data_IF_264085777123
#
_entry.id   IF_264085777123
#
_cell.length_a   1.000
_cell.length_b   1.000
_cell.length_c   1.000
_cell.angle_alpha   90.00
_cell.angle_beta   90.00
_cell.angle_gamma   90.00
#
_symmetry.space_group_name_H-M   'P 1'
#
loop_
_entity.id
_entity.type
_entity.pdbx_description
1 polymer ?
#
# COMPACT_ATOMS: atom_id res chain seq x y z
N UNK A 1 -32.35 -29.75 7.10
CA UNK A 1 -30.59 -30.15 7.10
C UNK A 1 -30.22 -28.45 6.40
N UNK A 2 -29.33 -28.40 7.28
CA UNK A 2 -28.24 -27.14 7.10
C UNK A 2 -28.58 -26.18 5.53
N UNK A 3 -28.97 -25.07 5.88
CA UNK A 3 -29.24 -23.34 5.24
C UNK A 3 -27.74 -23.05 5.90
N UNK A 4 -26.62 -23.34 4.60
CA UNK A 4 -25.54 -22.11 4.67
C UNK A 4 -26.17 -21.13 4.62
N UNK A 5 -26.12 -20.40 5.76
CA UNK A 5 -26.56 -18.38 5.77
C UNK A 5 -25.44 -17.86 4.64
N UNK A 6 -25.13 -17.81 3.78
CA UNK A 6 -23.88 -16.94 2.86
C UNK A 6 -24.42 -15.41 3.45
N UNK A 7 -25.21 -15.18 4.26
CA UNK A 7 -24.85 -13.72 5.00
C UNK A 7 -23.74 -13.01 5.87
N UNK A 8 -22.21 -13.42 4.81
CA UNK A 8 -21.27 -12.74 5.54
C UNK A 8 -21.22 -11.61 5.20
N UNK A 9 -21.81 -10.70 6.21
CA UNK A 9 -22.13 -8.82 6.49
C UNK A 9 -21.23 -8.67 5.54
N UNK A 10 -22.07 -7.32 5.29
CA UNK A 10 -21.13 -6.35 4.67
C UNK A 10 -21.64 -5.17 5.30
N UNK A 11 -21.10 -5.01 6.34
CA UNK A 11 -20.92 -3.84 6.98
C UNK A 11 -20.23 -2.55 6.27
N UNK A 12 -21.15 -1.45 6.14
CA UNK A 12 -19.75 -0.31 5.60
C UNK A 12 -18.82 -0.38 6.96
N UNK A 13 -18.26 -1.05 6.63
CA UNK A 13 -16.95 -1.73 8.03
C UNK A 13 -15.61 -1.59 7.54
N UNK A 14 -14.76 0.18 7.81
CA UNK A 14 -13.36 -0.04 8.07
C UNK A 14 -12.78 -1.15 7.23
N UNK A 15 -12.14 -1.03 5.80
CA UNK A 15 -11.20 -2.42 5.74
C UNK A 15 -10.26 -2.01 6.12
N UNK A 16 -9.98 -2.62 7.48
CA UNK A 16 -8.08 -2.18 7.95
C UNK A 16 -7.55 -3.51 7.20
N UNK A 17 -6.75 -2.46 6.32
CA UNK A 17 -5.63 -2.77 5.13
C UNK A 17 -4.54 -3.12 6.18
N UNK A 18 -4.54 -4.31 6.91
CA UNK A 18 -3.32 -5.22 7.48
C UNK A 18 -2.95 -5.27 6.58
N UNK A 19 -1.45 -4.65 5.98
CA UNK A 19 -0.70 -5.51 5.65
C UNK A 19 0.63 -5.98 7.08
N UNK A 20 1.52 -7.03 6.03
CA UNK A 20 2.58 -7.70 7.20
C UNK A 20 3.61 -6.69 6.74
N UNK A 21 4.36 -6.33 7.59
CA UNK A 21 6.10 -5.64 8.08
C UNK A 21 6.65 -5.78 6.74
N UNK A 22 6.90 -4.92 5.78
CA UNK A 22 7.86 -4.92 5.03
C UNK A 22 9.38 -4.36 5.18
N UNK A 23 9.37 -5.75 5.10
CA UNK A 23 11.35 -6.06 5.09
C UNK A 23 11.95 -6.38 4.16
N UNK A 24 13.71 -5.38 4.18
CA UNK A 24 14.40 -5.27 3.10
C UNK A 24 14.83 -6.22 2.51
N UNK A 25 14.34 -7.35 2.93
CA UNK A 25 14.75 -8.53 1.86
C UNK A 25 13.90 -9.18 0.58
N UNK A 26 12.59 -8.63 1.03
CA UNK A 26 11.25 -8.58 0.07
C UNK A 26 11.60 -7.65 -1.04
N UNK A 27 12.42 -7.46 -1.10
CA UNK A 27 12.76 -6.00 -2.32
C UNK A 27 13.56 -7.03 -3.31
N UNK A 28 14.75 -8.07 -2.86
CA UNK A 28 15.21 -9.03 -3.29
C UNK A 28 14.80 -10.12 -3.69
N UNK A 29 13.78 -10.74 -2.58
CA UNK A 29 13.52 -12.32 -2.97
C UNK A 29 12.13 -12.29 -3.70
N UNK A 30 12.85 -13.16 -4.66
CA UNK A 30 11.92 -13.66 -5.71
C UNK A 30 10.65 -14.47 -4.61
N UNK A 31 9.44 -14.52 -4.26
CA UNK A 31 8.92 -15.50 -3.83
C UNK A 31 7.38 -15.77 -4.77
N UNK A 32 6.97 -16.32 -4.85
CA UNK A 32 5.85 -16.79 -5.45
C UNK A 32 4.63 -16.54 -4.93
N UNK A 33 4.40 -16.36 -3.60
CA UNK A 33 3.04 -15.53 -2.97
C UNK A 33 3.25 -14.38 -3.33
N UNK A 34 2.37 -13.21 -3.58
CA UNK A 34 2.55 -11.77 -3.62
C UNK A 34 2.96 -11.31 -2.56
N UNK A 35 3.97 -10.31 -2.14
CA UNK A 35 4.48 -9.83 -0.99
C UNK A 35 3.90 -8.11 -0.55
N UNK A 36 3.92 -8.49 0.67
CA UNK A 36 3.47 -7.09 1.20
C UNK A 36 3.76 -5.80 0.58
N UNK A 37 4.77 -5.68 0.07
CA UNK A 37 4.82 -4.39 -0.80
C UNK A 37 4.14 -4.05 -2.16
N UNK A 38 4.08 -5.51 -2.88
CA UNK A 38 2.93 -5.27 -3.94
C UNK A 38 1.71 -5.42 -3.95
N UNK A 39 0.70 -5.84 -2.53
CA UNK A 39 0.12 -5.47 -1.98
C UNK A 39 -0.28 -4.23 -1.82
N UNK A 40 0.39 -3.15 -1.31
CA UNK A 40 0.24 -2.15 -0.37
C UNK A 40 0.24 -1.16 -2.13
N UNK A 41 1.39 -1.91 -3.17
CA UNK A 41 1.19 -0.67 -4.59
C UNK A 41 -0.33 -0.73 -5.27
N UNK A 42 -1.08 -2.29 -5.23
CA UNK A 42 -2.19 -2.65 -5.55
C UNK A 42 -3.19 -1.61 -4.83
N UNK A 43 -2.81 -1.81 -3.87
CA UNK A 43 -4.16 -0.74 -2.60
C UNK A 43 -3.79 0.91 -2.96
N UNK A 44 -2.75 0.81 -3.63
CA UNK A 44 -2.11 2.80 -3.73
C UNK A 44 -3.04 2.81 -4.90
N UNK A 45 -3.18 1.88 -5.96
CA UNK A 45 -3.35 1.95 -7.18
C UNK A 45 -4.84 1.75 -7.02
N UNK A 46 -5.56 1.39 -6.87
CA UNK A 46 -6.95 1.10 -6.42
C UNK A 46 -7.61 2.16 -5.74
N UNK A 47 -6.73 2.89 -4.63
CA UNK A 47 -7.34 3.71 -3.84
C UNK A 47 -7.30 5.24 -4.74
N UNK A 48 -6.50 5.48 -5.73
CA UNK A 48 -6.30 6.49 -6.76
C UNK A 48 -6.82 6.01 -7.77
N UNK A 49 -7.78 5.49 -7.99
CA UNK A 49 -8.76 5.08 -9.01
C UNK A 49 -8.90 4.29 -10.01
N UNK A 50 -7.30 3.82 -9.99
CA UNK A 50 -6.95 2.69 -10.90
C UNK A 50 -6.39 3.42 -12.29
N UNK A 51 -5.55 2.70 -12.79
CA UNK A 51 -5.30 3.09 -14.18
C UNK A 51 -3.84 4.13 -14.06
N UNK A 52 -4.37 5.09 -15.42
CA UNK A 52 -2.87 6.27 -15.02
C UNK A 52 -3.12 7.18 -13.55
N UNK A 53 -4.23 7.53 -12.91
CA UNK A 53 -4.72 8.43 -11.77
C UNK A 53 -3.67 7.43 -10.83
N UNK A 54 -4.25 6.26 -10.60
CA UNK A 54 -4.02 5.27 -9.42
C UNK A 54 -2.40 5.27 -9.24
N UNK A 55 -1.93 5.19 -10.73
CA UNK A 55 -0.05 5.19 -10.78
C UNK A 55 0.40 6.27 -10.42
N UNK A 56 -0.01 7.60 -10.78
CA UNK A 56 0.28 9.05 -10.53
C UNK A 56 0.21 8.96 -8.56
N UNK A 57 -1.45 8.73 -8.39
CA UNK A 57 -1.36 8.77 -6.98
C UNK A 57 -0.43 7.94 -6.14
N UNK A 58 -0.19 6.56 -6.38
CA UNK A 58 0.74 5.73 -5.94
C UNK A 58 2.24 6.44 -5.67
N UNK A 59 2.79 7.50 -6.88
CA UNK A 59 4.03 7.61 -6.79
C UNK A 59 4.07 8.80 -5.60
N UNK A 60 3.25 9.80 -5.89
CA UNK A 60 2.51 10.62 -4.58
C UNK A 60 3.06 10.23 -3.66
N UNK A 61 1.85 9.13 -3.35
CA UNK A 61 2.42 8.68 -1.73
C UNK A 61 3.36 8.12 -1.31
N UNK A 62 4.35 7.24 -2.59
CA UNK A 62 5.54 7.16 -2.52
C UNK A 62 6.50 7.81 -1.98
N UNK A 63 6.87 8.56 -2.93
CA UNK A 63 7.17 10.18 -2.90
C UNK A 63 7.01 10.98 -0.95
N UNK A 64 5.44 10.94 -0.69
CA UNK A 64 5.21 11.46 0.60
C UNK A 64 5.63 10.62 1.69
N UNK A 65 5.92 9.56 1.25
CA UNK A 65 6.38 8.44 2.28
C UNK A 65 7.81 8.76 2.27
N UNK A 66 8.42 9.06 1.96
CA UNK A 66 10.21 9.49 1.85
C UNK A 66 10.74 9.05 0.90
N UNK A 67 10.23 8.20 0.02
CA UNK A 67 11.04 7.51 -1.38
C UNK A 67 11.53 9.15 -2.73
N UNK A 68 12.25 9.33 -2.20
CA UNK A 68 12.78 10.63 -3.28
C UNK A 68 13.68 9.99 -4.61
N UNK A 69 13.42 8.46 -4.62
CA UNK A 69 13.71 8.21 -5.82
C UNK A 69 12.59 8.16 -7.42
N UNK A 70 12.71 8.14 -8.61
CA UNK A 70 11.94 8.26 -9.49
C UNK A 70 11.54 6.97 -9.68
N UNK A 71 10.64 6.63 -10.90
CA UNK A 71 10.33 5.35 -10.86
C UNK A 71 10.77 4.60 -11.68
N UNK A 72 12.32 5.15 -12.32
CA UNK A 72 13.14 4.29 -12.45
C UNK A 72 14.49 3.61 -12.13
N UNK A 73 14.32 3.98 -10.48
CA UNK A 73 14.72 3.34 -9.48
C UNK A 73 14.29 1.86 -9.28
N UNK A 74 14.72 0.79 -9.33
CA UNK A 74 14.39 -0.65 -8.67
C UNK A 74 13.85 -0.49 -7.31
N UNK A 75 13.20 -0.58 -6.60
CA UNK A 75 13.39 -0.87 -5.00
C UNK A 75 14.30 -1.71 -4.47
N UNK A 76 14.59 -2.86 -5.58
CA UNK A 76 15.85 -3.56 -5.55
C UNK A 76 17.05 -2.88 -4.70
N UNK A 77 17.70 -1.81 -5.33
CA UNK A 77 18.70 -0.72 -5.11
C UNK A 77 19.11 -0.14 -3.81
N UNK A 78 17.58 0.15 -3.40
CA UNK A 78 17.26 0.85 -1.97
C UNK A 78 17.00 -0.20 -1.23
N UNK A 79 16.87 -1.27 -0.81
CA UNK A 79 15.75 -1.96 -0.67
C UNK A 79 15.38 -1.59 1.13
N UNK A 80 16.61 -1.16 1.55
CA UNK A 80 16.37 -0.66 3.10
C UNK A 80 15.06 0.48 3.29
N UNK A 81 15.90 1.64 2.29
CA UNK A 81 14.81 2.64 2.28
C UNK A 81 13.25 2.51 1.40
N UNK A 82 13.22 1.51 0.46
CA UNK A 82 12.54 1.22 0.26
C UNK A 82 10.97 0.58 1.30
N UNK A 83 11.88 -0.28 1.92
CA UNK A 83 11.31 -1.43 3.47
C UNK A 83 10.65 0.17 4.51
N UNK A 84 10.95 1.20 4.84
CA UNK A 84 11.23 2.28 5.76
C UNK A 84 9.65 2.61 4.78
N UNK A 85 10.10 3.50 3.57
CA UNK A 85 9.10 4.02 2.97
C UNK A 85 7.59 3.15 2.99
N UNK A 86 7.56 2.00 2.99
CA UNK A 86 6.30 1.02 2.38
C UNK A 86 5.77 0.99 3.88
N UNK A 87 6.35 0.91 4.86
CA UNK A 87 6.19 0.63 6.27
C UNK A 87 5.07 1.74 6.99
N UNK A 88 6.07 2.69 6.72
CA UNK A 88 5.34 4.39 6.62
C UNK A 88 4.08 4.44 6.08
N UNK A 89 3.64 3.82 4.39
CA UNK A 89 2.23 3.59 4.34
C UNK A 89 1.65 2.97 4.58
N UNK A 90 2.34 1.82 5.27
CA UNK A 90 1.21 0.74 6.01
C UNK A 90 0.88 1.33 7.13
N UNK A 91 1.78 2.31 7.68
CA UNK A 91 1.26 2.78 9.23
C UNK A 91 -0.28 4.01 8.79
N UNK A 92 0.16 4.54 7.57
CA UNK A 92 -0.78 5.76 7.23
C UNK A 92 -2.12 4.98 6.91
N UNK A 93 -1.60 3.71 5.54
CA UNK A 93 -3.17 3.39 4.95
C UNK A 93 -3.93 2.33 6.69
N UNK A 94 -3.45 2.44 7.76
CA UNK A 94 -4.10 1.56 8.61
C UNK A 94 -5.38 2.69 9.27
N UNK A 95 -4.84 3.88 8.94
CA UNK A 95 -5.98 5.51 9.70
C UNK A 95 -6.87 6.10 8.50
N UNK A 96 -6.05 5.92 7.13
CA UNK A 96 -6.25 6.40 5.95
C UNK A 96 -7.28 5.35 5.07
N UNK A 97 -8.83 6.23 5.04
CA UNK A 97 -9.63 5.50 4.37
C UNK A 97 -9.70 5.99 2.42
N UNK A 98 -9.02 7.56 2.67
CA UNK A 98 -9.36 8.18 1.31
C UNK A 98 -7.80 8.53 1.09
N UNK A 99 -7.80 8.64 -0.38
CA UNK A 99 -6.24 8.95 -0.66
C UNK A 99 -5.87 10.49 -0.23
N UNK A 100 -6.47 11.12 -0.13
CA UNK A 100 -6.03 12.63 0.37
C UNK A 100 -6.14 12.25 1.92
N UNK A 101 -6.73 11.49 2.70
CA UNK A 101 -6.57 11.33 4.13
C UNK A 101 -5.05 10.50 4.19
N UNK A 102 -4.20 9.74 3.27
CA UNK A 102 -3.03 9.03 2.93
C UNK A 102 -2.52 9.79 3.00
N UNK A 103 -2.81 11.21 2.28
CA UNK A 103 -0.96 11.94 2.17
C UNK A 103 -1.68 12.82 2.90
N UNK A 104 -2.31 13.50 3.54
CA UNK A 104 -2.31 14.17 4.63
C UNK A 104 -1.46 13.08 5.94
N UNK A 105 -1.94 11.88 5.98
CA UNK A 105 -1.07 11.20 7.06
C UNK A 105 0.13 10.97 6.97
N UNK A 106 0.62 11.29 5.62
CA UNK A 106 2.11 11.36 5.15
C UNK A 106 2.89 12.72 5.62
N UNK A 107 2.35 13.70 6.12
CA UNK A 107 2.29 15.14 6.14
C UNK A 107 2.63 15.80 5.04
N UNK A 108 1.73 15.58 4.16
CA UNK A 108 1.69 16.43 2.68
C UNK A 108 0.41 17.04 2.65
N UNK A 109 0.26 18.49 2.92
CA UNK A 109 -0.72 19.32 3.12
C UNK A 109 -1.19 19.65 1.77
#
# INVERSE_FOLDING_TARGET
>A
MRLILIKQLYAPGKVSMHFDEIQSKHFVTLSRTPLPHTLIEQALVAMGGGGNDGMNFRKQALAAAGWSYDGLVPFAKHPDKAAEAFNRLREAMAGAESPDALLKALGVE
#
